data_IF_829720870117
#
_entry.id   IF_829720870117
#
_cell.length_a   1.000
_cell.length_b   1.000
_cell.length_c   1.000
_cell.angle_alpha   90.00
_cell.angle_beta   90.00
_cell.angle_gamma   90.00
#
_symmetry.space_group_name_H-M   'P 1'
#
loop_
_entity.id
_entity.type
_entity.pdbx_description
1 polymer ?
#
# COMPACT_ATOMS: atom_id res chain seq x y z
N UNK A 1 21.09 10.18 -12.16
CA UNK A 1 21.87 10.73 -11.74
C UNK A 1 21.51 9.58 -10.29
N UNK A 2 22.79 8.82 -10.22
CA UNK A 2 23.36 8.29 -8.93
C UNK A 2 24.07 8.71 -8.32
N UNK A 3 23.85 9.50 -6.97
CA UNK A 3 24.31 10.25 -6.36
C UNK A 3 24.10 9.73 -4.73
N UNK A 4 24.85 9.35 -3.89
CA UNK A 4 25.52 8.50 -2.97
C UNK A 4 24.34 7.05 -2.33
N UNK A 5 24.46 6.47 -4.36
CA UNK A 5 24.00 5.06 -4.08
C UNK A 5 22.35 5.20 -4.25
N UNK A 6 22.03 6.08 -4.23
CA UNK A 6 20.34 6.52 -4.42
C UNK A 6 20.32 6.80 -5.81
N UNK A 7 18.90 6.03 -6.51
CA UNK A 7 18.20 6.70 -7.71
C UNK A 7 17.26 7.96 -7.33
N UNK A 8 17.75 9.07 -7.42
CA UNK A 8 17.03 10.01 -7.44
C UNK A 8 16.13 10.24 -8.36
N UNK A 9 16.51 9.69 -9.74
CA UNK A 9 15.18 9.66 -10.38
C UNK A 9 14.25 8.83 -10.20
N UNK A 10 14.03 7.87 -9.49
CA UNK A 10 12.74 6.86 -8.97
C UNK A 10 12.33 7.21 -7.44
N UNK A 11 13.50 7.86 -6.47
CA UNK A 11 12.46 8.82 -5.76
C UNK A 11 11.68 9.67 -5.78
N UNK A 12 12.65 10.51 -6.93
CA UNK A 12 11.69 11.70 -7.53
C UNK A 12 10.22 11.09 -8.48
N UNK A 13 10.09 10.26 -8.77
CA UNK A 13 8.98 9.43 -9.14
C UNK A 13 7.97 9.73 -8.62
N UNK A 14 8.69 8.74 -7.16
CA UNK A 14 7.81 7.84 -6.47
C UNK A 14 6.96 9.13 -5.40
N UNK A 15 8.21 10.26 -5.30
CA UNK A 15 7.51 11.09 -4.19
C UNK A 15 6.26 12.11 -5.46
N UNK A 16 6.64 12.28 -6.92
CA UNK A 16 5.68 12.81 -7.42
C UNK A 16 4.11 12.46 -7.54
N UNK A 17 4.27 10.84 -7.44
CA UNK A 17 2.75 10.11 -7.40
C UNK A 17 2.32 10.25 -6.26
N UNK A 18 3.66 10.13 -5.26
CA UNK A 18 2.67 10.47 -3.48
C UNK A 18 1.73 11.77 -3.44
N UNK A 19 2.48 12.65 -3.98
CA UNK A 19 2.34 14.59 -3.86
C UNK A 19 0.85 14.29 -4.59
N UNK A 20 0.54 13.96 -6.01
CA UNK A 20 -0.72 13.60 -7.05
C UNK A 20 -1.34 13.28 -6.22
N UNK A 21 -1.44 11.78 -5.62
CA UNK A 21 -2.39 10.74 -5.01
C UNK A 21 -2.88 11.69 -3.85
N UNK A 22 -1.91 12.57 -2.76
CA UNK A 22 -2.03 12.93 -1.96
C UNK A 22 -3.41 14.51 -2.27
N UNK A 23 -2.75 15.13 -2.99
CA UNK A 23 -3.42 16.03 -3.62
C UNK A 23 -4.93 15.94 -4.22
N UNK A 24 -4.84 15.07 -4.75
CA UNK A 24 -6.59 14.43 -4.93
C UNK A 24 -7.57 14.40 -3.93
N UNK A 25 -6.85 14.11 -2.76
CA UNK A 25 -7.72 13.10 -1.85
C UNK A 25 -8.21 13.90 -0.72
N UNK A 26 -6.98 15.11 -0.26
CA UNK A 26 -7.19 15.74 0.34
C UNK A 26 -8.09 16.82 -0.29
N UNK A 27 -7.85 17.47 -1.46
CA UNK A 27 -8.77 18.17 -2.22
C UNK A 27 -10.26 17.69 -2.05
N UNK A 28 -10.57 16.53 -2.32
CA UNK A 28 -11.58 16.25 -2.35
C UNK A 28 -12.36 16.02 -0.76
N UNK A 29 -11.35 15.23 -0.01
CA UNK A 29 -11.96 15.38 1.58
C UNK A 29 -12.36 16.85 2.03
N UNK A 30 -11.81 17.86 1.63
CA UNK A 30 -12.10 19.19 2.26
C UNK A 30 -13.59 19.58 1.48
N UNK A 31 -13.25 18.84 0.09
CA UNK A 31 -13.99 18.90 -0.67
C UNK A 31 -15.90 18.68 0.06
N UNK A 32 -15.61 17.64 0.37
CA UNK A 32 -17.08 16.58 1.58
C UNK A 32 -17.15 17.43 2.55
N UNK A 33 -16.30 17.95 3.43
CA UNK A 33 -16.65 19.23 4.23
C UNK A 33 -17.41 20.54 3.83
N UNK A 34 -16.88 21.20 2.87
CA UNK A 34 -17.04 22.40 2.40
C UNK A 34 -18.67 22.55 1.37
N UNK A 35 -19.20 21.11 0.87
CA UNK A 35 -20.58 21.31 0.31
C UNK A 35 -21.73 21.07 1.36
N UNK A 36 -21.98 20.35 2.26
CA UNK A 36 -22.27 20.33 3.70
C UNK A 36 -22.21 21.96 4.29
N UNK A 37 -21.15 22.68 4.84
CA UNK A 37 -21.20 23.55 5.35
C UNK A 37 -21.87 24.84 4.71
N UNK A 38 -21.33 24.67 3.19
CA UNK A 38 -22.32 25.56 2.02
C UNK A 38 -23.86 25.65 1.90
N UNK A 39 -23.98 24.39 2.13
CA UNK A 39 -25.43 23.57 2.38
C UNK A 39 -26.42 24.09 3.28
N UNK A 40 -25.76 24.28 4.65
CA UNK A 40 -26.27 24.40 5.69
C UNK A 40 -26.00 25.80 6.36
N UNK A 41 -25.46 26.91 4.68
CA UNK A 41 -25.29 28.29 5.40
C UNK A 41 -24.44 28.86 6.30
N UNK A 42 -23.25 27.90 6.65
CA UNK A 42 -22.26 28.00 7.50
C UNK A 42 -21.03 28.95 6.41
N UNK A 43 -20.10 29.72 6.56
CA UNK A 43 -19.64 31.02 6.11
C UNK A 43 -17.93 29.95 6.17
N UNK A 44 -17.70 29.72 4.65
CA UNK A 44 -16.43 29.02 4.94
C UNK A 44 -15.56 30.44 4.46
N UNK A 45 -14.61 30.60 5.21
CA UNK A 45 -13.37 31.38 4.96
C UNK A 45 -12.22 31.25 3.80
N UNK A 46 -11.83 29.93 4.15
CA UNK A 46 -10.92 29.56 3.07
C UNK A 46 -11.10 28.22 2.97
N UNK A 47 -10.65 27.87 1.64
CA UNK A 47 -10.73 26.58 1.13
C UNK A 47 -9.45 26.10 0.51
N UNK A 48 -8.32 25.38 0.62
CA UNK A 48 -6.77 25.77 0.89
C UNK A 48 -6.18 23.96 0.19
N UNK A 49 -5.64 23.88 -0.76
CA UNK A 49 -4.68 22.85 -0.31
C UNK A 49 -3.29 23.07 -0.22
N UNK A 50 -3.16 22.11 0.73
CA UNK A 50 -1.89 22.65 1.45
C UNK A 50 -1.66 23.54 2.39
N UNK A 51 -1.33 23.76 3.68
CA UNK A 51 -1.07 24.34 4.43
C UNK A 51 -0.08 26.27 4.00
N UNK A 52 -0.62 27.42 4.07
CA UNK A 52 0.15 28.55 3.82
C UNK A 52 0.44 29.02 5.29
N UNK A 53 1.33 28.41 6.02
CA UNK A 53 2.05 29.59 7.23
C UNK A 53 2.81 30.41 6.36
N UNK A 54 2.74 31.59 6.94
CA UNK A 54 3.43 32.69 6.47
C UNK A 54 2.94 33.28 4.87
N UNK A 55 2.90 32.28 3.70
CA UNK A 55 2.69 32.85 2.24
C UNK A 55 1.97 31.60 1.54
N UNK A 56 1.17 32.12 1.09
CA UNK A 56 0.08 31.10 -0.26
C UNK A 56 0.81 31.12 -1.66
N UNK A 57 1.23 29.92 -2.40
CA UNK A 57 2.11 29.93 -3.65
C UNK A 57 0.59 30.41 -4.89
N UNK A 58 -0.78 30.36 -4.61
CA UNK A 58 -1.75 31.08 -5.06
C UNK A 58 -2.99 31.18 -4.24
N UNK A 59 -3.40 32.29 -4.39
CA UNK A 59 -4.51 32.33 -3.61
C UNK A 59 -5.78 33.33 -4.59
N UNK A 60 -7.20 33.36 -4.62
CA UNK A 60 -7.72 33.71 -5.26
C UNK A 60 -9.36 33.80 -4.60
N UNK A 61 -9.42 35.05 -3.68
CA UNK A 61 -10.96 35.39 -3.57
C UNK A 61 -12.05 35.32 -4.48
N UNK A 62 -13.33 34.32 -3.94
CA UNK A 62 -14.45 34.28 -4.53
C UNK A 62 -14.96 34.36 -3.63
N UNK A 63 -16.34 35.95 -3.72
CA UNK A 63 -17.52 35.82 -2.74
C UNK A 63 -16.67 35.77 -1.00
N UNK A 64 -17.20 34.99 -0.04
CA UNK A 64 -16.48 34.73 0.94
C UNK A 64 -15.60 34.16 1.24
N UNK A 65 -15.00 33.54 0.58
CA UNK A 65 -14.13 32.18 0.60
C UNK A 65 -12.98 32.55 -0.44
N UNK A 66 -11.67 32.31 0.31
CA UNK A 66 -9.97 32.38 -0.33
C UNK A 66 -10.15 30.97 -0.92
N UNK A 67 -9.54 30.47 -2.01
CA UNK A 67 -9.51 29.29 -2.30
C UNK A 67 -7.98 29.78 -2.73
N UNK A 68 -7.18 28.78 -2.41
CA UNK A 68 -5.48 29.10 -2.16
C UNK A 68 -5.03 27.61 -2.46
N UNK A 69 -3.75 27.59 -2.47
CA UNK A 69 -2.29 26.30 -2.77
C UNK A 69 -0.98 27.37 -1.31
N UNK A 70 -1.48 25.99 -0.39
CA UNK A 70 -0.39 27.15 0.18
C UNK A 70 1.41 26.09 0.30
N UNK A 71 2.16 26.82 0.83
CA UNK A 71 3.54 25.85 0.41
C UNK A 71 3.85 25.11 0.86
N UNK A 72 3.55 24.61 1.92
CA UNK A 72 3.54 23.35 2.80
C UNK A 72 2.86 22.34 2.46
N UNK A 73 3.44 21.34 1.88
CA UNK A 73 2.47 20.67 1.39
C UNK A 73 2.67 19.40 1.89
N UNK A 74 1.62 19.54 3.50
CA UNK A 74 1.36 18.90 4.21
C UNK A 74 -0.36 19.43 4.54
N UNK A 75 -1.21 18.47 4.46
CA UNK A 75 -2.58 18.21 4.34
C UNK A 75 -3.49 19.05 3.42
N UNK A 76 -4.53 19.57 4.03
CA UNK A 76 -5.11 20.65 3.57
C UNK A 76 -6.08 20.96 4.69
N UNK A 77 -7.01 21.90 4.48
CA UNK A 77 -7.97 22.52 5.03
C UNK A 77 -9.26 23.61 4.66
N UNK A 78 -10.54 23.28 5.24
CA UNK A 78 -11.92 24.09 4.73
C UNK A 78 -11.83 24.90 6.64
N UNK A 79 -11.45 26.08 6.42
CA UNK A 79 -11.42 27.49 7.62
C UNK A 79 -13.35 27.62 7.87
N UNK A 80 -14.04 26.74 8.49
CA UNK A 80 -15.23 27.09 8.44
C UNK A 80 -15.80 27.88 9.88
N UNK A 81 -16.09 28.94 9.71
CA UNK A 81 -16.65 30.20 10.77
C UNK A 81 -17.19 29.60 12.06
N UNK A 82 -17.15 29.51 13.05
CA UNK A 82 -17.46 29.39 14.45
C UNK A 82 -17.21 27.38 14.91
N UNK A 83 -16.08 27.01 13.63
CA UNK A 83 -15.40 25.93 14.03
C UNK A 83 -14.22 26.21 14.84
N UNK A 84 -13.48 25.13 16.03
CA UNK A 84 -12.92 24.83 16.86
C UNK A 84 -12.17 24.16 15.69
N UNK A 85 -11.17 24.80 15.43
CA UNK A 85 -10.13 23.76 14.48
C UNK A 85 -8.40 24.55 14.72
N UNK A 86 -7.46 23.72 13.82
CA UNK A 86 -6.60 24.08 13.89
C UNK A 86 -5.61 25.14 14.26
N UNK A 87 -6.68 26.57 13.30
CA UNK A 87 -5.65 27.53 13.41
C UNK A 87 -6.15 28.59 14.37
N UNK A 88 -7.26 27.99 15.35
CA UNK A 88 -7.51 28.17 17.10
C UNK A 88 -7.84 30.20 17.03
N UNK A 89 -8.63 30.28 16.16
CA UNK A 89 -9.43 31.98 16.20
C UNK A 89 -9.79 32.46 17.55
N UNK A 90 -9.56 32.61 18.25
CA UNK A 90 -10.04 32.70 19.99
C UNK A 90 -10.33 34.01 19.87
N UNK A 91 -10.68 34.82 19.25
CA UNK A 91 -11.32 35.87 19.21
C UNK A 91 -12.58 36.05 18.72
N UNK A 92 -12.61 35.02 17.90
CA UNK A 92 -13.94 35.01 17.07
C UNK A 92 -15.04 34.21 17.84
N UNK A 93 -14.47 32.95 18.93
CA UNK A 93 -14.87 32.09 19.53
C UNK A 93 -15.27 33.31 21.21
N UNK A 94 -14.91 34.47 21.14
CA UNK A 94 -15.55 35.31 22.87
C UNK A 94 -16.42 36.08 22.11
N UNK A 95 -16.95 36.21 20.94
CA UNK A 95 -18.22 37.19 20.05
C UNK A 95 -19.61 36.21 20.28
N UNK A 96 -20.76 36.62 20.69
CA UNK A 96 -22.22 35.74 20.48
C UNK A 96 -21.94 35.56 19.09
N UNK A 97 -22.74 34.09 19.20
CA UNK A 97 -22.82 33.00 18.39
C UNK A 97 -23.45 33.64 17.24
N UNK A 98 -23.22 33.90 15.90
CA UNK A 98 -23.64 34.13 14.34
C UNK A 98 -24.45 32.77 13.43
N UNK A 99 -25.64 33.41 13.64
CA UNK A 99 -26.17 32.13 12.43
C UNK A 99 -25.66 32.03 11.49
N UNK A 100 -24.60 31.88 11.01
CA UNK A 100 -24.08 31.70 9.88
C UNK A 100 -22.51 30.50 10.56
N UNK A 101 -22.00 30.87 11.68
CA UNK A 101 -20.85 30.18 12.32
C UNK A 101 -21.93 28.46 12.47
N UNK A 102 -20.74 27.78 12.36
CA UNK A 102 -20.74 26.29 12.71
C UNK A 102 -21.66 26.07 14.23
N UNK A 103 -21.02 26.44 15.23
CA UNK A 103 -21.52 26.35 16.03
C UNK A 103 -23.21 27.03 16.73
N UNK A 104 -23.31 27.57 15.70
CA UNK A 104 -24.92 28.03 16.17
C UNK A 104 -25.94 26.81 15.32
N UNK A 105 -25.71 26.06 14.71
CA UNK A 105 -25.98 25.06 13.84
C UNK A 105 -26.31 23.62 14.79
N UNK A 106 -27.64 23.26 14.05
CA UNK A 106 -28.32 21.50 15.10
C UNK A 106 -26.60 20.72 15.43
N UNK A 107 -26.76 20.24 16.22
CA UNK A 107 -25.60 18.71 16.75
C UNK A 107 -26.22 18.40 15.08
N UNK A 108 -27.17 17.44 14.54
CA UNK A 108 -27.36 16.80 13.81
C UNK A 108 -26.40 17.34 12.03
N UNK A 109 -26.30 18.84 11.70
CA UNK A 109 -26.21 19.52 10.92
C UNK A 109 -24.85 19.62 10.67
N UNK A 110 -24.17 19.71 12.12
CA UNK A 110 -22.49 19.96 12.62
C UNK A 110 -21.93 18.34 12.25
N UNK A 111 -22.71 17.16 12.64
CA UNK A 111 -22.30 16.22 12.40
C UNK A 111 -22.23 15.39 10.64
N UNK A 112 -23.09 15.88 10.10
CA UNK A 112 -23.14 15.63 8.53
C UNK A 112 -22.19 16.83 7.99
N UNK A 113 -21.29 17.87 8.39
CA UNK A 113 -20.33 18.40 8.19
C UNK A 113 -19.28 17.58 8.81
N UNK A 114 -18.87 17.64 10.05
CA UNK A 114 -17.77 17.07 10.06
C UNK A 114 -17.65 15.09 9.24
N UNK A 115 -18.32 14.54 9.37
CA UNK A 115 -18.33 13.30 8.63
C UNK A 115 -18.08 13.85 6.91
N UNK A 116 -18.65 14.31 6.44
CA UNK A 116 -18.63 14.88 4.90
C UNK A 116 -17.13 14.56 4.42
N UNK A 117 -16.11 15.18 4.61
CA UNK A 117 -14.70 14.55 4.59
C UNK A 117 -14.37 13.25 4.00
N UNK A 118 -15.06 12.47 5.11
CA UNK A 118 -14.90 11.06 5.33
C UNK A 118 -15.36 10.21 4.11
N UNK A 119 -16.93 10.58 4.28
CA UNK A 119 -18.21 10.05 3.50
C UNK A 119 -17.11 10.33 2.00
N UNK A 120 -16.87 11.67 1.77
CA UNK A 120 -16.16 11.75 0.80
C UNK A 120 -14.91 10.81 -0.47
N UNK A 121 -14.16 10.67 1.06
CA UNK A 121 -12.82 9.46 0.64
C UNK A 121 -13.26 8.12 0.65
N UNK A 122 -14.49 7.49 0.89
CA UNK A 122 -15.32 6.56 1.05
C UNK A 122 -15.76 6.49 -0.19
N UNK A 123 -16.35 7.76 -0.74
CA UNK A 123 -17.02 7.88 -2.15
C UNK A 123 -16.20 7.98 -3.21
N UNK A 124 -14.80 8.08 -3.07
CA UNK A 124 -13.76 8.70 -4.25
C UNK A 124 -13.03 7.37 -4.27
N UNK A 125 -12.76 6.60 -3.39
CA UNK A 125 -12.16 4.97 -3.38
C UNK A 125 -13.66 4.62 -4.06
N UNK A 126 -14.66 4.29 -4.20
CA UNK A 126 -15.89 3.87 -4.63
C UNK A 126 -15.82 4.09 -6.25
N UNK A 127 -15.49 4.96 -6.41
CA UNK A 127 -15.55 5.74 -8.28
C UNK A 127 -14.34 5.17 -8.42
N UNK A 128 -13.23 5.41 -7.99
CA UNK A 128 -11.70 4.83 -8.56
C UNK A 128 -11.87 3.10 -8.79
N UNK A 129 -12.16 2.51 -7.68
CA UNK A 129 -12.34 1.48 -7.81
C UNK A 129 -13.11 0.43 -9.29
N UNK A 130 -14.74 1.63 -9.28
CA UNK A 130 -15.27 1.03 -10.48
C UNK A 130 -14.45 1.31 -11.63
N UNK A 131 -13.79 2.47 -11.60
CA UNK A 131 -13.31 2.69 -12.84
C UNK A 131 -11.99 1.62 -13.19
N UNK A 132 -11.61 1.33 -11.81
CA UNK A 132 -10.32 0.22 -12.40
C UNK A 132 -10.74 -1.29 -12.67
N UNK A 133 -12.24 -1.53 -12.22
CA UNK A 133 -12.93 -2.66 -12.54
C UNK A 133 -12.99 -2.38 -14.31
N UNK A 134 -13.90 -1.20 -14.58
CA UNK A 134 -13.74 -1.06 -16.05
C UNK A 134 -12.59 -1.36 -17.16
N UNK A 135 -11.52 -0.12 -17.01
CA UNK A 135 -10.63 -0.17 -17.89
C UNK A 135 -9.41 -1.27 -17.74
N UNK A 136 -9.35 -1.80 -16.81
CA UNK A 136 -7.98 -2.90 -16.24
C UNK A 136 -8.84 -4.26 -15.95
N UNK A 137 -10.24 -4.16 -15.12
CA UNK A 137 -10.39 -5.43 -14.48
C UNK A 137 -9.61 -5.69 -13.66
N UNK A 138 -10.62 -6.62 -12.60
CA UNK A 138 -9.90 -7.53 -12.00
C UNK A 138 -8.75 -8.58 -12.03
N UNK A 139 -7.69 -7.93 -11.87
CA UNK A 139 -6.68 -9.13 -12.19
C UNK A 139 -6.61 -10.12 -10.96
N UNK A 140 -6.86 -11.67 -11.24
CA UNK A 140 -6.46 -13.08 -10.63
C UNK A 140 -5.74 -14.02 -10.73
N UNK A 141 -5.14 -14.55 -9.89
CA UNK A 141 -4.25 -15.72 -10.03
C UNK A 141 -4.55 -16.92 -9.52
N UNK A 142 -5.75 -17.52 -9.98
CA UNK A 142 -6.25 -18.87 -9.14
C UNK A 142 -5.26 -19.59 -8.60
N UNK A 143 -5.18 -19.98 -7.46
CA UNK A 143 -4.30 -20.80 -7.05
C UNK A 143 -3.84 -22.56 -7.30
N UNK A 144 -5.15 -23.12 -8.00
CA UNK A 144 -5.47 -24.01 -8.65
C UNK A 144 -4.75 -23.61 -9.84
N UNK A 145 -4.32 -22.95 -10.74
CA UNK A 145 -3.77 -22.79 -11.73
C UNK A 145 -2.25 -22.75 -11.63
N UNK A 146 -1.43 -22.79 -10.24
CA UNK A 146 -0.37 -22.55 -9.80
C UNK A 146 0.74 -23.63 -10.07
N UNK A 147 0.87 -24.18 -11.42
CA UNK A 147 1.50 -25.84 -11.84
C UNK A 147 2.52 -26.19 -10.69
N UNK A 148 3.54 -25.43 -10.44
CA UNK A 148 4.56 -24.98 -9.74
C UNK A 148 4.92 -24.90 -8.59
N UNK A 149 3.09 -24.26 -7.94
CA UNK A 149 3.07 -24.14 -6.72
C UNK A 149 4.13 -22.85 -6.11
N UNK A 150 4.26 -22.87 -4.81
CA UNK A 150 4.63 -21.28 -4.41
C UNK A 150 6.34 -21.51 -4.39
N UNK A 151 6.79 -20.48 -4.38
CA UNK A 151 8.64 -20.01 -4.69
C UNK A 151 8.12 -18.96 -3.06
N UNK A 152 9.31 -19.76 -1.94
CA UNK A 152 9.12 -18.97 -0.45
C UNK A 152 10.34 -18.04 -0.71
N UNK A 153 10.11 -16.99 -0.59
CA UNK A 153 11.61 -15.82 -0.65
C UNK A 153 11.90 -15.09 0.45
N UNK A 154 10.98 -15.79 1.45
CA UNK A 154 11.49 -14.92 3.05
C UNK A 154 11.85 -16.44 3.75
N UNK A 155 13.07 -16.25 4.39
CA UNK A 155 13.22 -17.55 5.29
C UNK A 155 12.67 -17.68 6.42
N UNK A 156 11.29 -17.01 7.03
CA UNK A 156 11.08 -16.71 8.29
C UNK A 156 9.82 -17.70 7.83
N UNK A 157 9.34 -18.10 6.55
CA UNK A 157 8.49 -19.16 5.93
C UNK A 157 8.58 -20.72 6.08
N UNK A 158 10.64 -20.72 5.71
CA UNK A 158 10.76 -21.43 5.83
C UNK A 158 11.05 -22.05 6.89
N UNK A 159 11.65 -21.11 8.15
CA UNK A 159 11.56 -21.67 9.68
C UNK A 159 10.42 -22.24 10.13
N UNK A 160 8.97 -21.75 9.60
CA UNK A 160 7.85 -22.77 9.83
C UNK A 160 7.65 -23.81 8.98
N UNK A 161 8.56 -24.24 8.20
CA UNK A 161 8.41 -25.56 7.58
C UNK A 161 7.53 -25.42 6.16
N UNK A 162 7.09 -24.18 5.54
CA UNK A 162 6.70 -24.33 4.21
C UNK A 162 8.07 -23.83 3.07
N UNK A 163 7.99 -24.96 2.24
CA UNK A 163 8.61 -25.02 0.91
C UNK A 163 8.33 -24.40 -0.25
N UNK A 164 9.49 -24.31 -1.44
CA UNK A 164 9.37 -24.01 -2.30
C UNK A 164 8.77 -25.05 -3.40
N UNK A 165 7.34 -25.33 -3.61
CA UNK A 165 6.64 -25.84 -4.51
C UNK A 165 5.36 -26.50 -4.10
N UNK A 166 5.55 -25.98 -2.66
CA UNK A 166 4.75 -26.52 -1.66
C UNK A 166 2.67 -25.61 -2.35
N UNK A 167 1.54 -26.08 -2.86
CA UNK A 167 0.57 -25.85 -2.76
C UNK A 167 -0.22 -25.69 -1.69
N UNK A 168 -0.13 -24.06 -1.51
CA UNK A 168 -1.25 -23.83 0.16
C UNK A 168 -3.01 -23.83 -0.85
N UNK A 169 -3.60 -24.79 0.42
CA UNK A 169 -4.80 -24.94 0.29
C UNK A 169 -6.07 -24.32 0.77
N UNK A 170 -5.39 -23.72 2.17
CA UNK A 170 -6.59 -23.34 2.47
C UNK A 170 -5.40 -22.70 3.70
N UNK A 171 -5.82 -21.30 4.53
CA UNK A 171 -5.83 -20.46 5.66
C UNK A 171 -6.62 -20.41 6.52
N UNK A 172 -6.41 -20.45 7.91
CA UNK A 172 -7.53 -21.32 8.88
C UNK A 172 -8.87 -22.26 8.69
N UNK A 173 -8.45 -22.96 7.96
CA UNK A 173 -9.53 -23.56 7.03
C UNK A 173 -10.46 -22.96 6.00
N UNK A 174 -10.29 -21.94 5.98
CA UNK A 174 -10.58 -21.24 4.61
C UNK A 174 -9.60 -21.53 3.58
N UNK A 175 -10.50 -21.99 2.27
CA UNK A 175 -10.00 -22.16 0.85
C UNK A 175 -9.04 -20.70 0.42
N UNK A 176 -7.95 -20.83 -0.44
CA UNK A 176 -7.76 -19.71 -0.75
C UNK A 176 -7.59 -19.57 -2.12
N UNK A 177 -8.45 -19.26 -2.67
CA UNK A 177 -9.00 -18.85 -4.65
C UNK A 177 -7.73 -18.63 -4.98
N UNK A 178 -7.78 -17.34 -4.92
CA UNK A 178 -6.22 -16.36 -5.92
C UNK A 178 -5.17 -16.08 -4.88
N UNK A 179 -3.92 -15.91 -5.70
CA UNK A 179 -2.51 -15.64 -5.09
C UNK A 179 -2.46 -14.41 -4.29
N UNK A 180 -2.89 -13.77 -4.51
CA UNK A 180 -3.50 -12.19 -3.61
C UNK A 180 -3.86 -12.34 -2.88
N UNK A 181 -5.16 -13.01 -2.95
CA UNK A 181 -5.92 -13.90 -0.94
C UNK A 181 -5.25 -14.01 -0.59
N UNK A 182 -4.35 -15.64 -0.64
CA UNK A 182 -3.79 -16.37 -0.37
C UNK A 182 -2.35 -15.44 0.65
N UNK A 183 -1.23 -14.41 -0.08
CA UNK A 183 -0.58 -13.94 0.53
C UNK A 183 -1.05 -12.62 1.94
N UNK A 184 -2.32 -11.95 1.38
CA UNK A 184 -3.19 -11.60 2.43
C UNK A 184 -3.58 -12.33 3.93
N UNK A 185 -3.99 -13.73 3.50
CA UNK A 185 -4.40 -14.34 4.33
C UNK A 185 -3.47 -15.55 5.06
N UNK A 186 -2.52 -15.82 4.18
CA UNK A 186 -1.28 -16.00 5.31
C UNK A 186 -0.46 -14.92 6.66
N UNK A 187 -0.44 -13.78 5.95
CA UNK A 187 -0.11 -13.13 6.73
C UNK A 187 -0.81 -12.44 8.30
N UNK A 188 -2.20 -12.62 8.32
CA UNK A 188 -3.17 -12.44 9.24
C UNK A 188 -3.65 -13.68 9.70
N UNK A 189 -3.53 -14.96 9.52
CA UNK A 189 -3.85 -16.10 9.90
C UNK A 189 -2.87 -16.90 10.97
N UNK A 190 -3.23 -17.51 11.31
CA UNK A 190 -3.09 -18.52 12.49
C UNK A 190 -2.65 -20.17 11.68
N UNK A 191 -3.28 -20.64 10.89
CA UNK A 191 -2.69 -22.03 10.45
C UNK A 191 -2.82 -22.10 9.08
N UNK A 192 -1.88 -22.67 8.37
CA UNK A 192 -2.17 -23.38 6.79
C UNK A 192 -1.92 -24.56 6.98
N UNK A 193 -2.69 -24.87 5.64
CA UNK A 193 -3.08 -26.19 5.25
C UNK A 193 -2.36 -25.86 3.59
N UNK A 194 -0.91 -26.99 3.19
CA UNK A 194 -0.83 -27.37 2.05
C UNK A 194 -0.70 -28.13 1.70
N UNK A 195 -0.26 -28.78 0.24
CA UNK A 195 0.16 -29.55 -0.38
C UNK A 195 1.45 -30.06 -0.61
N UNK A 196 2.22 -30.90 -0.53
CA UNK A 196 3.84 -31.25 -0.48
C UNK A 196 3.28 -32.26 -1.15
N UNK A 197 3.69 -32.86 -2.76
CA UNK A 197 3.49 -33.94 -3.41
C UNK A 197 2.23 -34.57 -3.06
N UNK A 198 2.30 -35.73 -2.86
CA UNK A 198 0.57 -36.22 -2.32
C UNK A 198 0.45 -35.99 -0.78
N UNK A 199 1.24 -35.73 -0.07
CA UNK A 199 0.74 -36.07 1.65
C UNK A 199 0.26 -33.68 1.67
N UNK A 200 -0.86 -34.30 2.71
CA UNK A 200 -1.67 -32.80 3.08
C UNK A 200 -0.86 -32.73 4.19
N UNK A 201 -0.28 -31.46 4.20
CA UNK A 201 0.81 -30.81 5.86
C UNK A 201 -0.28 -29.49 6.48
N UNK A 202 -0.15 -29.65 7.51
CA UNK A 202 -0.47 -28.64 8.26
C UNK A 202 0.39 -27.86 9.47
N UNK A 203 0.80 -26.52 8.81
CA UNK A 203 1.48 -25.36 9.73
C UNK A 203 0.96 -24.40 10.84
N UNK A 204 1.17 -24.31 11.55
CA UNK A 204 1.01 -23.13 12.59
C UNK A 204 1.66 -22.23 12.76
N UNK A 205 1.38 -21.17 11.95
CA UNK A 205 1.98 -19.81 12.14
C UNK A 205 2.25 -19.34 13.50
N UNK A 206 3.67 -19.01 13.44
CA UNK A 206 4.05 -17.75 14.83
C UNK A 206 2.54 -16.62 14.67
N UNK A 207 2.53 -16.43 16.31
CA UNK A 207 1.74 -15.18 16.35
C UNK A 207 2.58 -13.50 15.93
N UNK A 208 3.87 -13.80 16.14
CA UNK A 208 4.94 -12.80 15.66
C UNK A 208 5.18 -12.55 14.12
N UNK A 209 4.29 -13.67 13.08
CA UNK A 209 5.41 -13.96 11.75
C UNK A 209 5.17 -12.68 10.96
N UNK A 210 4.44 -11.50 11.25
CA UNK A 210 4.61 -10.39 10.90
C UNK A 210 5.21 -9.58 10.55
N UNK A 211 5.74 -8.96 12.13
CA UNK A 211 7.36 -8.63 13.27
C UNK A 211 8.13 -9.55 11.97
N UNK A 212 8.25 -11.00 12.18
CA UNK A 212 9.49 -11.81 11.69
C UNK A 212 9.62 -11.38 10.14
N UNK A 213 8.73 -11.21 9.22
CA UNK A 213 8.82 -10.68 8.17
C UNK A 213 9.30 -9.21 7.72
N UNK A 214 8.81 -8.27 8.85
CA UNK A 214 9.49 -6.68 9.02
C UNK A 214 10.63 -6.84 8.91
N UNK A 215 11.33 -7.88 9.77
CA UNK A 215 12.82 -7.37 10.52
C UNK A 215 13.51 -8.30 9.23
N UNK A 216 13.06 -9.52 8.56
CA UNK A 216 13.60 -9.62 7.68
C UNK A 216 13.73 -9.26 5.91
N UNK A 217 12.99 -8.17 6.07
CA UNK A 217 13.08 -7.63 4.86
C UNK A 217 14.60 -7.25 4.04
N UNK A 218 14.39 -7.68 3.02
CA UNK A 218 15.71 -7.12 2.31
C UNK A 218 14.61 -6.37 1.25
N UNK A 219 15.41 -5.50 1.01
CA UNK A 219 15.47 -4.10 0.05
C UNK A 219 15.42 -5.30 -1.72
N UNK A 220 15.81 -6.09 -1.65
CA UNK A 220 16.55 -6.85 -3.08
C UNK A 220 15.48 -7.84 -3.51
N UNK A 221 13.84 -7.95 -2.60
CA UNK A 221 13.10 -9.11 -2.52
C UNK A 221 11.86 -8.18 -2.58
N UNK A 222 10.87 -9.42 -3.65
CA UNK A 222 9.54 -8.51 -4.38
C UNK A 222 8.44 -9.68 -2.98
N UNK A 223 8.32 -9.00 -1.57
CA UNK A 223 7.59 -9.66 -0.93
C UNK A 223 8.07 -10.72 -0.46
N UNK A 224 7.03 -12.14 0.31
CA UNK A 224 7.78 -12.99 0.97
C UNK A 224 7.29 -14.22 0.11
N UNK A 225 6.34 -14.18 -0.79
CA UNK A 225 5.81 -15.20 -1.47
C UNK A 225 5.75 -15.02 -2.97
N UNK A 226 6.04 -16.17 -4.36
CA UNK A 226 5.85 -16.02 -5.65
C UNK A 226 5.45 -16.81 -6.09
N UNK A 227 5.06 -16.83 -7.23
CA UNK A 227 4.82 -17.85 -8.19
C UNK A 227 5.89 -18.98 -8.42
N UNK A 228 5.83 -19.85 -8.10
CA UNK A 228 7.15 -20.64 -8.39
C UNK A 228 7.44 -21.16 -10.07
N UNK A 229 8.43 -20.55 -10.42
CA UNK A 229 8.79 -20.11 -12.14
C UNK A 229 10.18 -20.93 -12.50
N UNK A 230 10.03 -22.12 -13.77
CA UNK A 230 11.71 -22.51 -14.11
C UNK A 230 12.72 -21.71 -14.12
N UNK A 231 13.81 -22.11 -14.65
CA UNK A 231 14.98 -21.05 -14.71
C UNK A 231 15.12 -20.73 -16.46
N UNK A 232 14.56 -19.97 -16.66
CA UNK A 232 14.99 -19.61 -18.38
C UNK A 232 14.94 -18.10 -18.09
N UNK A 233 16.11 -18.26 -18.93
CA UNK A 233 16.36 -16.62 -19.43
C UNK A 233 15.24 -15.53 -20.44
N UNK A 234 14.22 -14.79 -19.92
CA UNK A 234 13.60 -13.64 -20.47
C UNK A 234 14.15 -12.89 -21.67
N UNK A 235 15.32 -12.03 -20.90
CA UNK A 235 16.26 -10.94 -21.14
C UNK A 235 17.92 -10.89 -20.72
N UNK A 236 18.59 -11.00 -21.77
CA UNK A 236 19.78 -10.87 -21.53
C UNK A 236 20.77 -10.09 -22.26
N UNK A 237 21.14 -8.87 -21.32
CA UNK A 237 21.48 -7.36 -22.01
C UNK A 237 22.60 -7.94 -23.10
N UNK A 238 22.31 -7.35 -24.10
CA UNK A 238 23.59 -8.02 -25.12
C UNK A 238 25.13 -6.90 -24.48
N UNK A 239 25.17 -6.39 -23.80
CA UNK A 239 26.39 -5.82 -23.27
C UNK A 239 26.83 -6.25 -22.03
N UNK A 240 25.85 -7.76 -21.63
CA UNK A 240 26.25 -7.83 -20.30
C UNK A 240 27.01 -8.99 -20.19
N UNK A 241 27.70 -9.77 -19.48
CA UNK A 241 28.61 -10.80 -19.54
C UNK A 241 28.07 -11.88 -19.46
N UNK A 242 27.34 -12.08 -19.06
CA UNK A 242 26.04 -13.34 -19.54
C UNK A 242 25.78 -13.58 -21.66
N UNK A 243 25.57 -12.50 -21.83
CA UNK A 243 25.67 -12.42 -23.17
C UNK A 243 27.01 -12.95 -23.92
N UNK A 244 27.94 -12.25 -23.51
CA UNK A 244 29.35 -12.64 -24.02
C UNK A 244 30.03 -13.80 -23.64
N UNK A 245 29.38 -14.57 -22.49
CA UNK A 245 29.75 -15.59 -22.36
C UNK A 245 28.55 -16.70 -23.29
N UNK A 246 27.74 -16.07 -23.88
CA UNK A 246 27.19 -16.92 -25.34
C UNK A 246 25.49 -17.52 -24.22
N UNK A 247 24.96 -16.73 -23.47
CA UNK A 247 23.63 -16.84 -23.24
C UNK A 247 22.44 -15.97 -23.67
N UNK A 248 21.36 -16.62 -24.04
CA UNK A 248 20.62 -16.01 -24.85
C UNK A 248 19.32 -15.95 -23.85
N UNK A 249 18.13 -14.86 -24.87
CA UNK A 249 17.06 -15.45 -24.40
C UNK A 249 16.34 -16.53 -24.38
N UNK A 250 15.70 -17.15 -23.85
CA UNK A 250 14.91 -18.37 -24.43
C UNK A 250 15.62 -19.20 -23.68
N UNK A 251 16.81 -19.55 -23.32
CA UNK A 251 17.66 -20.55 -22.66
C UNK A 251 17.06 -21.03 -21.40
N UNK A 252 16.63 -22.19 -21.47
CA UNK A 252 16.36 -23.13 -20.12
C UNK A 252 17.87 -23.51 -19.60
N UNK A 253 18.42 -22.73 -18.26
CA UNK A 253 19.14 -23.47 -17.11
C UNK A 253 18.78 -24.58 -16.85
N UNK A 254 19.47 -25.57 -16.97
CA UNK A 254 19.09 -26.71 -16.85
C UNK A 254 19.91 -27.20 -15.31
N UNK A 255 21.67 -26.83 -15.43
CA UNK A 255 22.54 -27.45 -14.54
C UNK A 255 24.07 -25.95 -14.36
N UNK A 256 24.45 -25.86 -12.68
CA UNK A 256 25.69 -25.40 -12.87
C UNK A 256 26.42 -26.68 -12.63
N UNK A 257 27.61 -26.66 -13.61
CA UNK A 257 28.48 -27.60 -13.40
C UNK A 257 27.31 -28.67 -13.18
N UNK A 258 27.84 -29.83 -12.13
CA UNK A 258 27.47 -31.11 -12.13
C UNK A 258 26.16 -31.36 -11.44
N UNK A 259 25.21 -29.78 -10.83
CA UNK A 259 24.47 -29.66 -10.22
C UNK A 259 22.97 -29.06 -10.92
N UNK A 260 21.84 -30.74 -11.15
CA UNK A 260 21.14 -30.04 -11.92
C UNK A 260 19.68 -29.26 -11.11
N UNK A 261 19.06 -28.22 -11.80
CA UNK A 261 18.02 -27.97 -11.18
C UNK A 261 16.65 -27.52 -11.99
N UNK A 262 15.97 -27.51 -11.76
CA UNK A 262 14.38 -27.47 -12.85
C UNK A 262 14.09 -25.32 -12.57
N UNK A 263 14.51 -25.20 -11.25
CA UNK A 263 13.64 -23.85 -10.96
C UNK A 263 14.49 -22.83 -10.45
N UNK A 264 13.99 -21.58 -10.90
CA UNK A 264 14.99 -20.08 -10.51
C UNK A 264 15.01 -20.29 -9.36
N UNK A 265 14.45 -20.60 -8.59
CA UNK A 265 14.26 -20.41 -7.06
C UNK A 265 16.08 -21.35 -6.44
N UNK A 266 15.95 -22.88 -7.43
CA UNK A 266 16.87 -23.28 -7.29
C UNK A 266 18.86 -22.92 -7.68
N UNK A 267 18.56 -22.34 -8.93
CA UNK A 267 19.43 -21.84 -9.61
C UNK A 267 19.74 -20.51 -8.40
N UNK A 268 19.01 -19.77 -7.68
CA UNK A 268 19.36 -18.25 -6.91
C UNK A 268 19.91 -19.10 -5.77
N UNK A 269 19.94 -20.13 -5.19
CA UNK A 269 20.13 -20.61 -3.77
C UNK A 269 21.22 -21.07 -4.21
N UNK A 270 22.02 -21.74 -5.54
CA UNK A 270 23.44 -22.30 -6.17
C UNK A 270 24.24 -21.10 -6.07
N UNK A 271 24.05 -20.02 -6.86
CA UNK A 271 24.71 -19.02 -7.16
C UNK A 271 26.01 -17.99 -6.38
N UNK A 272 25.43 -17.99 -4.78
CA UNK A 272 26.38 -17.15 -3.74
C UNK A 272 27.61 -18.38 -3.65
N UNK A 273 27.64 -19.86 -4.07
CA UNK A 273 28.85 -20.68 -3.70
C UNK A 273 30.04 -19.94 -4.91
N UNK A 274 29.23 -19.47 -5.76
CA UNK A 274 30.10 -19.42 -7.10
C UNK A 274 30.79 -17.90 -7.22
N UNK A 275 30.68 -16.80 -6.35
CA UNK A 275 31.14 -15.63 -5.99
C UNK A 275 32.30 -15.31 -6.67
N UNK A 276 32.60 -14.66 -8.08
CA UNK A 276 33.74 -14.21 -8.54
C UNK A 276 34.55 -15.36 -9.25
N UNK A 277 33.71 -16.73 -9.63
CA UNK A 277 34.36 -17.91 -10.17
C UNK A 277 33.54 -17.80 -11.64
N UNK A 278 34.14 -18.35 -12.41
CA UNK A 278 33.26 -19.07 -13.86
C UNK A 278 33.07 -20.37 -13.80
N UNK A 279 31.65 -20.62 -14.37
CA UNK A 279 31.17 -21.46 -13.80
C UNK A 279 30.71 -22.76 -15.02
N UNK A 280 30.40 -23.34 -15.38
CA UNK A 280 29.71 -24.14 -16.50
C UNK A 280 28.05 -24.07 -16.47
N UNK A 281 27.67 -23.59 -17.24
CA UNK A 281 26.52 -23.55 -17.02
C UNK A 281 25.87 -24.66 -18.03
N UNK A 282 25.28 -25.26 -18.07
CA UNK A 282 24.34 -26.53 -19.02
C UNK A 282 23.11 -25.51 -19.37
N UNK A 283 22.95 -25.32 -20.59
CA UNK A 283 21.23 -24.63 -20.90
C UNK A 283 20.88 -25.05 -22.15
N UNK A 284 19.90 -25.71 -22.33
CA UNK A 284 18.78 -25.75 -23.05
C UNK A 284 18.68 -25.30 -24.37
N UNK A 285 18.85 -25.42 -25.54
CA UNK A 285 19.03 -24.51 -26.66
C UNK A 285 17.84 -25.12 -27.87
N UNK A 286 17.03 -24.81 -28.24
CA UNK A 286 16.27 -25.13 -29.38
C UNK A 286 16.40 -26.84 -29.27
N UNK A 287 16.32 -27.59 -27.81
CA UNK A 287 16.40 -29.07 -27.54
C UNK A 287 17.89 -29.94 -27.70
N UNK A 288 18.88 -28.84 -27.86
CA UNK A 288 20.25 -29.23 -27.05
C UNK A 288 20.55 -28.69 -26.40
N UNK A 289 21.32 -29.54 -25.81
CA UNK A 289 21.92 -28.99 -24.03
C UNK A 289 23.46 -28.64 -24.59
N UNK A 290 23.77 -27.16 -24.62
CA UNK A 290 25.15 -26.40 -24.41
C UNK A 290 25.42 -26.04 -23.25
N UNK A 291 26.77 -26.33 -23.05
CA UNK A 291 27.58 -25.63 -22.09
C UNK A 291 28.21 -24.50 -22.07
N UNK A 292 27.99 -23.33 -21.68
CA UNK A 292 28.38 -21.94 -21.50
C UNK A 292 29.27 -21.79 -20.17
N UNK A 293 30.35 -21.54 -20.32
CA UNK A 293 31.49 -20.93 -19.67
C UNK A 293 30.96 -19.44 -19.40
N UNK A 294 30.40 -19.09 -17.87
CA UNK A 294 29.93 -17.82 -17.53
C UNK A 294 30.72 -17.24 -16.33
N UNK A 295 30.67 -16.22 -15.94
CA UNK A 295 31.36 -15.54 -15.15
C UNK A 295 30.23 -15.20 -14.63
N UNK A 296 30.51 -15.49 -12.84
CA UNK A 296 29.70 -15.01 -11.68
C UNK A 296 30.06 -14.00 -10.93
N UNK A 297 29.34 -12.94 -11.31
CA UNK A 297 29.78 -11.61 -10.55
C UNK A 297 30.12 -11.95 -8.94
N UNK A 298 30.82 -10.70 -8.55
CA UNK A 298 30.73 -10.44 -6.67
C UNK A 298 29.94 -10.53 -6.24
N UNK A 299 28.61 -10.56 -6.54
CA UNK A 299 27.42 -9.92 -5.84
C UNK A 299 27.07 -11.38 -6.13
N UNK A 300 26.98 -12.47 -6.60
CA UNK A 300 26.45 -13.56 -6.96
C UNK A 300 25.15 -13.66 -8.14
N UNK A 301 25.23 -13.08 -9.58
CA UNK A 301 24.41 -12.63 -10.23
C UNK A 301 24.72 -13.18 -11.99
N UNK A 302 24.15 -13.40 -12.27
CA UNK A 302 24.68 -14.32 -13.85
C UNK A 302 24.19 -12.73 -14.49
N UNK A 303 23.53 -11.76 -14.27
CA UNK A 303 22.83 -10.86 -15.36
C UNK A 303 21.90 -10.69 -16.27
N UNK A 304 20.87 -11.68 -16.07
CA UNK A 304 20.01 -11.94 -16.87
C UNK A 304 18.41 -11.32 -15.93
N UNK A 305 17.37 -11.16 -17.14
CA UNK A 305 16.38 -11.49 -16.13
C UNK A 305 15.35 -12.48 -16.15
N UNK A 306 15.43 -12.97 -15.71
CA UNK A 306 14.14 -14.88 -15.69
C UNK A 306 12.63 -13.84 -15.99
N UNK A 307 12.56 -15.47 -16.77
CA UNK A 307 11.13 -15.48 -17.52
C UNK A 307 10.01 -15.40 -16.46
N UNK A 308 9.05 -15.15 -16.18
CA UNK A 308 7.78 -14.99 -15.34
C UNK A 308 8.32 -13.71 -14.09
N UNK A 309 8.95 -12.93 -14.84
CA UNK A 309 8.67 -11.46 -14.53
C UNK A 309 7.18 -10.44 -14.57
N UNK A 310 6.38 -10.66 -15.45
CA UNK A 310 4.97 -10.02 -15.81
C UNK A 310 3.97 -11.55 -15.47
N UNK A 311 3.21 -11.35 -14.81
CA UNK A 311 2.03 -12.57 -15.16
C UNK A 311 0.98 -13.15 -16.23
N UNK A 312 0.91 -12.08 -17.35
CA UNK A 312 0.77 -12.08 -18.58
C UNK A 312 1.70 -13.09 -19.31
N UNK A 313 3.11 -13.17 -19.38
CA UNK A 313 3.90 -14.39 -20.06
C UNK A 313 3.70 -14.82 -19.25
N UNK A 314 3.70 -15.22 -17.92
CA UNK A 314 3.44 -16.53 -16.82
C UNK A 314 2.16 -17.11 -17.82
N UNK A 315 0.82 -16.52 -17.42
CA UNK A 315 0.13 -17.31 -18.50
C UNK A 315 0.18 -17.58 -20.12
N UNK A 316 0.84 -16.90 -20.76
CA UNK A 316 1.11 -17.22 -22.24
C UNK A 316 1.83 -18.92 -21.94
N UNK A 317 2.62 -19.18 -21.15
CA UNK A 317 3.39 -20.03 -20.87
C UNK A 317 2.79 -21.47 -20.24
N UNK A 318 1.47 -20.89 -20.05
CA UNK A 318 0.61 -22.19 -19.27
C UNK A 318 1.32 -22.49 -17.61
N UNK A 319 1.90 -21.52 -17.15
CA UNK A 319 2.52 -22.05 -15.89
C UNK A 319 1.04 -21.70 -14.75
N UNK A 320 0.77 -20.50 -14.83
CA UNK A 320 -0.86 -19.84 -14.12
C UNK A 320 -1.62 -19.96 -14.91
N UNK A 321 -3.01 -19.20 -14.59
CA UNK A 321 -3.41 -18.74 -15.44
C UNK A 321 -4.19 -17.37 -15.03
N UNK A 322 -4.08 -16.48 -15.89
CA UNK A 322 -4.54 -14.88 -15.61
C UNK A 322 -5.65 -14.44 -16.07
N UNK A 323 -6.92 -14.60 -14.97
CA UNK A 323 -8.41 -14.36 -15.10
C UNK A 323 -8.37 -12.66 -15.11
N UNK A 324 -8.71 -12.41 -15.94
CA UNK A 324 -8.87 -10.44 -15.92
C UNK A 324 -10.22 -10.10 -16.27
N UNK A 325 -11.07 -10.05 -15.18
CA UNK A 325 -13.00 -10.03 -15.30
C UNK A 325 -12.79 -8.37 -15.43
N UNK A 326 -13.20 -7.65 -16.71
CA UNK A 326 -13.99 -6.59 -16.93
C UNK A 326 -15.17 -6.23 -16.60
N UNK A 327 -15.46 -5.64 -15.79
CA UNK A 327 -16.91 -5.61 -15.37
C UNK A 327 -17.54 -3.87 -16.36
N UNK A 328 -18.55 -4.10 -17.02
CA UNK A 328 -19.23 -3.22 -17.76
C UNK A 328 -19.68 -1.82 -16.93
N UNK A 329 -20.01 -0.87 -17.47
CA UNK A 329 -20.00 0.32 -16.64
C UNK A 329 -21.12 0.33 -15.61
N UNK A 330 -22.04 -0.31 -15.61
CA UNK A 330 -23.45 -0.89 -14.87
C UNK A 330 -23.11 -1.45 -13.97
N UNK A 331 -22.21 -2.78 -13.87
CA UNK A 331 -21.55 -3.64 -12.96
C UNK A 331 -19.98 -3.18 -12.35
N UNK A 332 -19.76 -2.23 -13.02
CA UNK A 332 -18.42 -1.85 -12.21
C UNK A 332 -19.00 -0.46 -11.05
N UNK A 333 -20.17 -0.31 -10.65
CA UNK A 333 -20.55 0.71 -9.31
C UNK A 333 -20.74 -0.34 -8.41
N UNK A 334 -21.38 -1.42 -8.46
CA UNK A 334 -21.20 -2.64 -7.12
C UNK A 334 -20.25 -3.19 -7.35
N UNK A 335 -19.62 -3.20 -8.18
CA UNK A 335 -18.21 -3.63 -8.30
C UNK A 335 -17.58 -3.12 -7.34
N UNK A 336 -17.51 -1.73 -7.72
CA UNK A 336 -16.37 -0.74 -7.04
C UNK A 336 -16.55 -0.24 -5.52
N UNK A 337 -18.03 -0.70 -4.79
CA UNK A 337 -18.48 -1.19 -3.73
C UNK A 337 -17.86 -2.04 -2.69
N UNK A 338 -18.22 -3.00 -3.34
CA UNK A 338 -17.75 -4.64 -3.04
C UNK A 338 -15.88 -4.33 -2.68
N UNK A 339 -15.31 -3.97 -3.90
CA UNK A 339 -13.76 -4.15 -3.96
C UNK A 339 -13.25 -2.77 -1.96
N UNK A 340 -13.92 -2.08 -2.62
CA UNK A 340 -13.81 -0.56 -1.49
C UNK A 340 -14.38 -1.28 -0.32
N UNK A 341 -15.38 -2.24 -0.13
CA UNK A 341 -15.25 -3.25 1.24
C UNK A 341 -14.48 -3.40 1.77
N UNK A 342 -14.40 -4.54 0.81
CA UNK A 342 -13.34 -5.83 1.35
C UNK A 342 -11.52 -4.94 1.57
N UNK A 343 -11.33 -3.74 0.99
CA UNK A 343 -10.52 -3.78 1.21
C UNK A 343 -9.86 -2.62 2.71
N UNK A 344 -11.26 -1.79 2.89
CA UNK A 344 -11.38 -1.48 3.97
C UNK A 344 -11.49 -2.36 5.10
N UNK A 345 -12.04 -3.60 5.07
CA UNK A 345 -12.05 -4.92 6.24
C UNK A 345 -10.55 -5.05 6.07
N UNK A 346 -10.09 -5.23 5.11
CA UNK A 346 -8.50 -6.14 5.37
C UNK A 346 -7.92 -5.19 6.00
N UNK A 347 -7.77 -3.81 5.77
CA UNK A 347 -7.34 -2.50 6.90
C UNK A 347 -7.49 -2.59 7.91
N UNK A 348 -8.68 -2.53 8.16
CA UNK A 348 -9.13 -3.02 9.98
C UNK A 348 -8.59 -4.27 10.43
N UNK A 349 -8.33 -5.14 9.71
CA UNK A 349 -8.21 -7.02 10.46
C UNK A 349 -6.32 -6.07 10.32
N UNK A 350 -4.96 -5.60 8.99
CA UNK A 350 -4.20 -5.40 9.70
C UNK A 350 -3.79 -4.58 10.54
N UNK A 351 -4.75 -3.10 10.66
CA UNK A 351 -4.84 -2.11 12.14
C UNK A 351 -5.03 -3.35 13.55
N UNK A 352 -5.70 -4.29 13.46
CA UNK A 352 -5.90 -4.59 14.61
C UNK A 352 -4.58 -5.52 14.83
N UNK A 353 -3.73 -6.35 13.98
CA UNK A 353 -2.81 -6.39 14.01
C UNK A 353 -1.75 -5.19 14.93
N UNK A 354 -1.54 -4.31 14.66
CA UNK A 354 -1.12 -3.52 14.39
C UNK A 354 -0.98 -2.75 16.12
N UNK A 355 -2.21 -3.02 16.92
CA UNK A 355 -2.76 -2.79 18.20
C UNK A 355 -2.23 -4.04 19.21
N UNK A 356 -2.10 -5.25 18.46
CA UNK A 356 -1.61 -6.19 19.38
C UNK A 356 0.04 -6.23 19.16
N UNK A 357 1.03 -6.12 20.41
CA UNK A 357 2.06 -5.71 20.61
C UNK A 357 3.16 -7.70 20.21
N UNK A 358 2.64 -8.63 20.31
CA UNK A 358 2.45 -9.82 20.56
C UNK A 358 2.65 -10.15 18.86
N UNK A 359 1.80 -9.19 18.00
CA UNK A 359 2.38 -9.50 16.49
C UNK A 359 3.50 -9.53 15.49
N UNK A 360 3.96 -7.90 16.64
CA UNK A 360 5.45 -7.16 16.06
C UNK A 360 4.49 -6.40 14.65
N UNK A 361 3.61 -6.31 14.67
CA UNK A 361 3.02 -5.64 13.14
C UNK A 361 3.32 -4.00 13.42
N UNK A 362 3.23 -3.51 14.41
CA UNK A 362 3.78 -2.26 14.67
C UNK A 362 5.07 -1.75 13.80
N UNK A 363 5.77 -2.61 14.07
CA UNK A 363 7.08 -2.84 13.52
C UNK A 363 7.19 -2.01 11.81
N UNK A 364 6.42 -2.25 11.24
CA UNK A 364 5.79 -1.87 9.87
C UNK A 364 5.20 -0.60 10.02
N UNK A 365 4.92 0.07 10.72
CA UNK A 365 4.71 1.64 10.52
C UNK A 365 5.29 2.79 10.28
N UNK A 366 5.35 2.59 9.09
CA UNK A 366 6.06 3.71 8.06
C UNK A 366 6.01 4.81 7.93
N UNK A 367 6.65 5.89 7.94
CA UNK A 367 6.50 7.14 7.43
C UNK A 367 6.57 7.99 6.01
N UNK A 368 7.08 8.65 5.48
CA UNK A 368 7.04 9.35 4.40
C UNK A 368 7.50 8.63 3.17
N UNK A 369 8.47 8.23 4.06
CA UNK A 369 9.60 7.54 2.99
C UNK A 369 9.24 5.91 2.39
N UNK A 370 8.11 5.37 3.31
CA UNK A 370 7.46 4.26 3.38
C UNK A 370 6.43 4.38 2.33
N UNK A 371 5.50 5.32 2.48
CA UNK A 371 4.77 5.61 1.67
C UNK A 371 4.78 6.44 0.49
N UNK A 372 6.07 6.63 0.06
CA UNK A 372 6.59 6.98 -1.46
C UNK A 372 7.05 5.56 -1.63
N UNK A 373 7.67 4.66 -1.22
CA UNK A 373 8.39 3.54 -1.64
C UNK A 373 6.99 2.52 -2.65
N UNK A 374 5.74 2.87 -1.69
CA UNK A 374 4.59 1.58 -2.30
C UNK A 374 4.53 2.31 -3.76
N UNK A 375 4.87 3.43 -4.47
CA UNK A 375 4.29 3.75 -5.70
C UNK A 375 5.71 2.94 -6.38
N UNK A 376 5.50 2.24 -7.94
CA UNK A 376 6.00 2.14 -8.66
C UNK A 376 7.22 3.26 -8.56
N UNK A 377 8.80 2.90 -8.76
CA UNK A 377 9.82 3.81 -8.79
C UNK A 377 10.21 3.28 -10.26
N UNK A 378 10.04 2.65 -11.02
CA UNK A 378 10.95 2.57 -12.64
C UNK A 378 10.03 3.57 -13.70
N UNK A 379 8.66 3.27 -13.86
CA UNK A 379 8.28 3.40 -14.85
C UNK A 379 6.59 4.40 -14.23
N UNK A 380 6.13 5.54 -14.96
CA UNK A 380 4.57 5.83 -14.25
C UNK A 380 3.20 4.62 -14.95
N UNK A 381 2.73 4.21 -14.03
CA UNK A 381 1.83 2.82 -14.03
C UNK A 381 0.62 3.50 -14.04
N UNK A 382 -0.72 3.68 -14.36
CA UNK A 382 -1.38 4.59 -14.15
C UNK A 382 -2.40 3.69 -13.53
N UNK A 383 -2.44 2.21 -13.70
CA UNK A 383 -3.11 1.18 -12.84
C UNK A 383 -2.33 0.77 -11.06
N UNK A 384 -1.53 1.22 -11.31
CA UNK A 384 -0.44 1.07 -9.41
C UNK A 384 -1.01 1.78 -9.05
N UNK A 385 -0.76 4.00 -9.49
CA UNK A 385 -1.28 4.78 -9.37
C UNK A 385 -2.81 5.07 -8.81
N UNK A 386 -3.30 4.55 -9.34
CA UNK A 386 -5.22 4.60 -9.13
C UNK A 386 -5.21 3.93 -7.99
N UNK A 387 -5.14 2.24 -8.08
CA UNK A 387 -5.31 1.08 -7.11
C UNK A 387 -4.82 1.79 -5.79
N UNK A 388 -3.16 2.49 -5.81
CA UNK A 388 -3.15 3.08 -4.26
C UNK A 388 -3.25 4.37 -3.86
N UNK A 389 -3.45 5.31 -4.75
CA UNK A 389 -4.23 6.43 -4.79
C UNK A 389 -5.84 5.75 -3.69
N UNK A 390 -6.74 4.70 -4.83
CA UNK A 390 -8.02 4.26 -3.71
C UNK A 390 -7.77 3.32 -2.57
N UNK A 391 -6.53 3.02 -2.07
CA UNK A 391 -6.15 2.25 -0.73
C UNK A 391 -6.23 3.22 -0.23
N UNK A 392 -5.53 4.43 -0.54
CA UNK A 392 -4.82 5.83 0.15
C UNK A 392 -6.22 6.36 0.73
N UNK A 393 -7.54 6.09 -0.12
CA UNK A 393 -8.16 7.15 -0.11
C UNK A 393 -9.13 6.27 1.27
N UNK A 394 -9.22 4.93 1.16
CA UNK A 394 -10.12 4.32 1.80
C UNK A 394 -9.01 4.39 3.90
N UNK A 395 -7.77 4.28 3.49
CA UNK A 395 -6.96 4.68 4.74
C UNK A 395 -6.76 6.02 5.22
N UNK A 396 -7.21 6.75 4.66
CA UNK A 396 -7.24 8.42 5.41
C UNK A 396 -8.96 7.94 5.48
N UNK A 397 -9.74 7.42 5.14
CA UNK A 397 -11.17 7.79 5.47
C UNK A 397 -11.42 7.09 7.14
N UNK A 398 -10.77 5.75 7.20
CA UNK A 398 -10.81 5.22 8.01
C UNK A 398 -10.07 5.83 9.27
N UNK A 399 -8.51 6.24 9.76
CA UNK A 399 -7.86 7.03 10.17
C UNK A 399 -8.41 8.37 10.94
N UNK A 400 -9.51 9.39 9.46
CA UNK A 400 -9.78 10.75 10.28
C UNK A 400 -11.28 10.43 10.79
N UNK A 401 -11.56 8.96 10.66
CA UNK A 401 -13.16 8.30 11.72
C UNK A 401 -12.56 8.04 13.09
N UNK A 402 -11.27 7.61 13.23
CA UNK A 402 -10.40 7.64 14.57
C UNK A 402 -11.35 8.65 15.34
N UNK A 403 -11.39 8.26 17.11
CA UNK A 403 -12.12 8.82 18.01
C UNK A 403 -10.64 9.64 18.20
N UNK A 404 -9.60 10.48 17.80
CA UNK A 404 -8.71 11.09 18.15
C UNK A 404 -9.14 12.66 18.10
N UNK A 405 -9.04 13.41 19.15
CA UNK A 405 -9.47 14.82 19.23
C UNK A 405 -9.38 15.34 17.67
N UNK A 406 -7.87 15.73 17.46
CA UNK A 406 -7.38 16.46 16.37
C UNK A 406 -7.83 15.71 14.81
N UNK A 407 -8.83 14.87 14.48
CA UNK A 407 -9.36 14.72 13.33
C UNK A 407 -10.90 14.62 13.42
N UNK A 408 -11.36 14.28 12.50
CA UNK A 408 -12.82 14.34 12.21
C UNK A 408 -13.41 13.67 12.84
N UNK A 409 -13.21 12.27 13.28
CA UNK A 409 -13.74 11.29 14.44
C UNK A 409 -13.57 11.67 15.95
N UNK A 410 -13.00 12.64 15.86
CA UNK A 410 -12.81 13.22 17.31
C UNK A 410 -14.01 14.18 17.34
N UNK A 411 -14.34 15.16 16.93
CA UNK A 411 -15.16 16.29 16.34
C UNK A 411 -16.50 15.43 16.47
N UNK A 412 -16.39 14.30 15.84
CA UNK A 412 -17.84 13.32 15.68
C UNK A 412 -18.41 13.10 16.81
N UNK A 413 -17.01 12.40 17.75
CA UNK A 413 -17.74 11.73 18.47
C UNK A 413 -17.81 12.94 19.96
N UNK A 414 -17.37 14.24 19.54
CA UNK A 414 -18.26 15.23 20.49
C UNK A 414 -19.59 15.84 20.41
N UNK A 415 -19.81 15.04 19.26
CA UNK A 415 -21.29 15.86 18.53
C UNK A 415 -21.96 14.75 18.61
N UNK A 416 -21.54 13.19 18.74
CA UNK A 416 -22.65 12.84 19.09
C UNK A 416 -22.53 12.73 20.69
N UNK A 417 -21.90 12.70 21.71
CA UNK A 417 -22.26 12.77 22.66
C UNK A 417 -23.25 14.14 23.52
N UNK A 418 -22.76 15.01 22.28
CA UNK A 418 -23.68 16.06 22.64
C UNK A 418 -25.05 16.15 22.24
N UNK A 419 -25.02 15.42 21.31
CA UNK A 419 -26.60 14.90 20.33
C UNK A 419 -27.62 13.88 21.61
N UNK A 420 -26.80 12.98 22.45
CA UNK A 420 -26.68 11.85 23.32
C UNK A 420 -27.63 12.59 24.55
N UNK A 421 -26.56 13.66 25.07
CA UNK A 421 -26.40 14.06 26.28
C UNK A 421 -27.38 15.25 26.30
N UNK A 422 -27.36 16.07 25.31
CA UNK A 422 -28.30 17.50 25.21
C UNK A 422 -27.14 18.23 25.66
N UNK A 423 -26.15 17.94 26.38
CA UNK A 423 -24.80 19.55 26.67
C UNK A 423 -23.80 19.00 25.78
N UNK A 424 -23.34 20.40 25.35
CA UNK A 424 -22.24 20.41 24.61
C UNK A 424 -21.21 20.67 25.94
N UNK A 425 -19.85 19.64 25.25
CA UNK A 425 -18.59 19.63 26.16
C UNK A 425 -18.14 21.16 26.10
N UNK A 426 -17.39 21.46 27.41
CA UNK A 426 -16.75 22.58 27.67
C UNK A 426 -15.62 23.24 26.57
N UNK A 427 -15.84 24.38 26.34
CA UNK A 427 -15.07 24.81 25.21
C UNK A 427 -13.36 24.22 25.76
N UNK A 428 -13.37 24.52 26.85
CA UNK A 428 -11.76 24.21 27.48
C UNK A 428 -11.82 22.94 27.49
N UNK A 429 -12.48 21.66 27.61
CA UNK A 429 -12.45 20.18 27.27
C UNK A 429 -11.81 20.18 25.86
N UNK A 430 -12.74 20.81 24.92
CA UNK A 430 -12.61 20.73 23.93
C UNK A 430 -10.79 21.28 23.18
N UNK A 431 -10.40 21.71 23.58
CA UNK A 431 -9.28 23.02 23.49
C UNK A 431 -8.06 21.98 23.85
N UNK A 432 -7.85 21.60 25.08
CA UNK A 432 -7.10 20.15 25.83
C UNK A 432 -7.24 18.74 24.91
N UNK A 433 -8.40 18.73 24.48
CA UNK A 433 -8.45 17.57 24.06
C UNK A 433 -7.94 17.44 22.51
N UNK A 434 -7.85 19.01 21.81
CA UNK A 434 -7.05 18.90 20.69
C UNK A 434 -5.74 19.10 20.73
N UNK A 435 -5.56 19.30 21.57
CA UNK A 435 -3.47 19.72 22.19
C UNK A 435 -3.43 18.56 22.29
N UNK A 436 -4.21 17.39 23.16
CA UNK A 436 -3.27 16.14 23.38
C UNK A 436 -3.66 15.53 22.08
N UNK A 437 -4.47 15.25 21.14
CA UNK A 437 -4.79 14.53 19.97
C UNK A 437 -3.88 14.71 19.27
N UNK A 438 -3.39 16.19 19.01
CA UNK A 438 -2.26 16.93 18.59
C UNK A 438 -1.27 16.50 18.78
N UNK A 439 -0.43 16.48 20.35
CA UNK A 439 0.40 15.92 20.36
C UNK A 439 0.83 14.81 20.46
N UNK A 440 -0.39 13.60 20.36
CA UNK A 440 -0.12 12.44 19.94
C UNK A 440 -0.19 12.04 18.39
N UNK A 441 -0.60 12.64 17.68
CA UNK A 441 -0.31 12.06 16.28
C UNK A 441 0.89 12.81 15.99
N UNK A 442 1.49 13.70 16.33
CA UNK A 442 2.78 14.50 16.14
C UNK A 442 4.08 13.48 16.78
N UNK A 443 3.81 13.13 17.90
CA UNK A 443 4.88 11.62 17.87
C UNK A 443 4.52 10.79 17.41
N UNK A 444 3.39 10.21 16.93
CA UNK A 444 3.33 8.70 15.94
C UNK A 444 4.24 9.23 14.26
N UNK A 445 3.79 10.61 14.15
CA UNK A 445 4.72 10.99 13.01
C UNK A 445 5.73 10.68 13.56
N UNK A 446 6.42 11.21 14.11
CA UNK A 446 7.80 11.25 14.60
C UNK A 446 8.30 9.91 14.95
N UNK A 447 7.52 9.31 15.67
CA UNK A 447 8.23 7.71 15.20
C UNK A 447 7.79 6.89 14.23
N UNK A 448 6.91 7.26 13.35
CA UNK A 448 6.64 6.51 11.79
C UNK A 448 7.88 6.86 11.23
N UNK A 449 8.09 8.26 10.99
CA UNK A 449 9.72 8.63 10.44
C UNK A 449 10.39 8.39 10.82
N UNK A 450 10.89 8.12 12.33
CA UNK A 450 12.35 7.85 12.69
C UNK A 450 12.27 6.23 12.50
N UNK A 451 10.60 5.54 12.15
CA UNK A 451 10.95 3.90 11.62
C UNK A 451 11.36 4.09 10.25
N UNK A 452 11.21 5.16 9.14
CA UNK A 452 11.54 4.81 8.15
C UNK A 452 13.06 5.03 8.00
N UNK A 453 13.79 5.54 9.13
CA UNK A 453 15.56 5.95 9.05
C UNK A 453 15.90 4.48 10.04
N UNK A 454 15.93 4.08 11.16
CA UNK A 454 16.25 3.48 12.14
C UNK A 454 15.47 2.48 12.37
N UNK A 455 14.50 2.01 11.77
CA UNK A 455 13.52 1.11 11.91
C UNK A 455 13.88 -0.26 11.79
N UNK A 456 13.23 -1.25 12.05
CA UNK A 456 13.19 -2.87 12.15
C UNK A 456 13.67 -3.18 10.83
N UNK A 457 13.97 -3.93 10.30
CA UNK A 457 15.07 -4.50 9.28
C UNK A 457 15.84 -3.60 8.13
N UNK A 458 16.30 -2.78 8.32
CA UNK A 458 17.06 -1.51 7.98
C UNK A 458 18.44 -1.72 7.61
#
# INVERSE_FOLDING_TARGET
MILLAIDWSAVGLQASQLLLSLSILVILHEFGHFIPARWFGCRVEKFYLFFDPWFSLFKKKKGETEYGIGWLPLGGYVKIAGMIDESMDKEALRKPAQSWEFRSKPAWQRLIILIGGVVMNVLVAFIIYAFILMIWGDKKIPTSSMKYGVHVVDSTLYKMGIRNGDRIISVDNQPVKDFEQLRRKLILGEKVQLQRGQELITINLDKDLIGQLIENRDKGRRGFLEARRPAIAYFVPDTGVAFKAGLRAGDKMLAIDNKRFDFYDQLQAQLPMYKGDTVSLIVERSGQELALHLPISEEGKIGFLAYGYNYQHMDSLGWIKLEVNRLSFLAAIPGGINKAKTELQDYIDQFKKILDPDTGAYKGVGGFKSMGSIFPGSVWDWESFWRITAFLSIVLAFMNLLPIPALDGGHVLFALYEMISGRKPSDKFLEYAQFAGMALLLSLMIYANANDWLGWGK
#
